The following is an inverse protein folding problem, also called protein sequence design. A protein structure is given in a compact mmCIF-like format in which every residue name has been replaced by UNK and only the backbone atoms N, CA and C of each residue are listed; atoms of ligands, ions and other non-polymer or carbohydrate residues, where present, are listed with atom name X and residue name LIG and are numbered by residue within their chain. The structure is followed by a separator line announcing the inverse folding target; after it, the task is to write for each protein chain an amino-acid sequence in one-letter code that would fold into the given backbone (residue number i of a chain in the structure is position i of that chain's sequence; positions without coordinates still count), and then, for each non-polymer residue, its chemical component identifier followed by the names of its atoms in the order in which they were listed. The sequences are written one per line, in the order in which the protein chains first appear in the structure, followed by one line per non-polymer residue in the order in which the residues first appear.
data_IF_317022201400
#
_entry.id   IF_317022201400
#
_cell.length_a   1.000
_cell.length_b   1.000
_cell.length_c   1.000
_cell.angle_alpha   90.00
_cell.angle_beta   90.00
_cell.angle_gamma   90.00
#
_symmetry.space_group_name_H-M   'P 1'
#
loop_
_entity.id
_entity.type
_entity.pdbx_description
1 polymer ?
#
# COMPACT_ATOMS: atom_id res chain seq x y z
N UNK A 1 -2.84 -42.25 7.13
CA UNK A 1 -2.49 -41.30 7.76
C UNK A 1 -1.35 -40.21 7.60
N UNK A 2 -1.07 -40.49 5.89
CA UNK A 2 -0.60 -39.30 5.26
C UNK A 2 -0.69 -38.08 5.28
N UNK A 3 -2.37 -38.10 4.94
CA UNK A 3 -3.35 -36.75 4.32
C UNK A 3 -3.23 -35.77 5.80
N UNK A 4 -3.51 -36.58 7.16
CA UNK A 4 -3.47 -35.51 8.48
C UNK A 4 -1.52 -35.12 8.35
N UNK A 5 -0.78 -35.73 7.85
CA UNK A 5 0.52 -35.18 7.84
C UNK A 5 0.74 -34.06 6.86
N UNK A 6 0.16 -34.32 5.82
CA UNK A 6 -0.14 -33.22 4.36
C UNK A 6 -0.76 -31.62 5.04
N UNK A 7 -2.11 -31.94 5.65
CA UNK A 7 -2.90 -30.76 6.10
C UNK A 7 -2.32 -30.10 7.20
N UNK A 8 -1.52 -31.05 8.20
CA UNK A 8 -0.78 -30.15 9.14
C UNK A 8 0.03 -28.83 9.37
N UNK A 9 0.71 -29.74 7.92
CA UNK A 9 2.04 -29.03 7.52
C UNK A 9 1.33 -27.82 6.45
N UNK A 10 0.59 -28.44 5.71
CA UNK A 10 0.30 -26.97 5.34
C UNK A 10 -0.42 -25.71 6.25
N UNK A 11 -1.17 -25.92 6.91
CA UNK A 11 -1.46 -25.06 8.10
C UNK A 11 -0.57 -24.49 8.96
N UNK A 12 0.38 -25.09 9.56
CA UNK A 12 1.80 -24.89 10.19
C UNK A 12 2.01 -23.74 9.58
N UNK A 13 2.44 -24.06 8.08
CA UNK A 13 3.69 -22.87 7.21
C UNK A 13 2.29 -21.96 6.96
N UNK A 14 1.19 -21.85 6.09
CA UNK A 14 0.41 -21.08 5.91
C UNK A 14 -0.76 -20.37 6.48
N UNK A 15 -1.10 -20.71 8.05
CA UNK A 15 -2.32 -20.17 9.00
C UNK A 15 -1.46 -18.94 8.87
N UNK A 16 -0.38 -18.53 9.31
CA UNK A 16 -0.60 -16.96 10.15
C UNK A 16 -0.46 -16.32 9.22
N UNK A 17 0.01 -16.27 7.57
CA UNK A 17 -0.04 -15.37 6.20
C UNK A 17 -1.65 -15.66 6.07
N UNK A 18 -2.36 -16.45 5.68
CA UNK A 18 -3.66 -16.92 5.62
C UNK A 18 -4.61 -15.71 6.76
N UNK A 19 -4.80 -16.05 8.55
CA UNK A 19 -4.97 -15.42 9.02
C UNK A 19 -4.71 -13.77 8.57
N UNK A 20 -3.61 -13.34 8.82
CA UNK A 20 -3.57 -12.32 8.54
C UNK A 20 -3.96 -11.70 6.74
N UNK A 21 -4.12 -12.30 6.14
CA UNK A 21 -4.32 -11.86 4.55
C UNK A 21 -6.38 -11.74 4.64
N UNK A 22 -7.19 -12.66 5.31
CA UNK A 22 -7.88 -12.48 5.52
C UNK A 22 -8.70 -11.51 6.75
N UNK A 23 -8.06 -11.24 7.51
CA UNK A 23 -8.38 -10.84 8.65
C UNK A 23 -8.18 -9.01 8.46
N UNK A 24 -7.15 -8.54 7.18
CA UNK A 24 -7.06 -7.53 7.56
C UNK A 24 -6.61 -7.02 5.90
N UNK A 25 -5.91 -7.60 5.28
CA UNK A 25 -5.60 -7.32 3.65
C UNK A 25 -7.16 -7.53 2.93
N UNK A 26 -7.77 -8.78 2.79
CA UNK A 26 -8.99 -8.79 1.78
C UNK A 26 -9.98 -7.73 2.19
N UNK A 27 -10.25 -6.87 3.36
CA UNK A 27 -10.58 -5.80 3.46
C UNK A 27 -10.50 -4.53 2.70
N UNK A 28 -9.57 -4.50 1.86
CA UNK A 28 -9.47 -3.95 1.19
C UNK A 28 -9.24 -4.59 -0.27
N UNK A 29 -9.32 -3.77 -1.76
CA UNK A 29 -8.95 -4.42 -2.85
C UNK A 29 -7.90 -3.69 -3.25
N UNK A 30 -7.65 -2.61 -2.70
CA UNK A 30 -6.04 -2.27 -2.99
C UNK A 30 -4.94 -3.08 -2.88
N UNK A 31 -5.15 -3.53 -1.22
CA UNK A 31 -4.25 -4.19 -0.84
C UNK A 31 -4.31 -5.65 -1.13
N UNK A 32 -5.05 -6.18 -2.19
CA UNK A 32 -4.97 -7.43 -2.31
C UNK A 32 -4.46 -7.40 -3.83
N UNK A 33 -4.61 -6.11 -4.32
CA UNK A 33 -3.71 -6.22 -5.76
C UNK A 33 -2.21 -5.81 -5.94
N UNK A 34 -2.07 -5.16 -4.36
CA UNK A 34 -0.71 -5.03 -4.07
C UNK A 34 -0.01 -6.54 -3.63
N UNK A 35 -0.74 -7.85 -2.99
CA UNK A 35 -0.57 -9.04 -2.61
C UNK A 35 -0.08 -9.68 -3.73
N UNK A 36 -0.60 -9.88 -4.97
CA UNK A 36 -1.08 -9.99 -6.05
C UNK A 36 0.36 -9.87 -7.12
N UNK A 37 0.83 -8.48 -6.63
CA UNK A 37 1.70 -8.17 -7.25
C UNK A 37 3.03 -8.30 -6.79
N UNK A 38 3.24 -8.24 -5.33
CA UNK A 38 3.77 -9.20 -4.42
C UNK A 38 4.40 -10.53 -4.57
N UNK A 39 3.46 -11.45 -5.61
CA UNK A 39 3.77 -12.73 -5.48
C UNK A 39 4.32 -12.46 -6.82
N UNK A 40 3.82 -12.22 -8.11
CA UNK A 40 4.55 -11.57 -9.12
C UNK A 40 6.05 -11.31 -9.12
N UNK A 41 6.73 -10.08 -8.56
CA UNK A 41 7.51 -9.39 -8.66
C UNK A 41 8.42 -10.09 -7.92
N UNK A 42 8.28 -10.97 -7.34
CA UNK A 42 9.19 -11.94 -6.45
C UNK A 42 9.64 -13.17 -7.19
N UNK A 43 8.42 -13.67 -8.18
CA UNK A 43 8.58 -14.80 -9.23
C UNK A 43 9.75 -14.67 -10.01
N UNK A 44 9.34 -13.20 -10.44
CA UNK A 44 10.28 -12.89 -11.72
C UNK A 44 11.33 -12.52 -11.36
N UNK A 45 11.63 -12.22 -9.76
CA UNK A 45 13.18 -12.16 -9.40
C UNK A 45 13.55 -13.68 -8.88
N UNK A 46 13.37 -14.59 -8.46
CA UNK A 46 13.71 -16.15 -8.75
C UNK A 46 14.08 -16.20 -10.12
N UNK A 47 13.09 -16.15 -11.19
CA UNK A 47 13.29 -16.05 -12.46
C UNK A 47 14.65 -16.20 -13.08
N UNK A 48 14.76 -14.79 -13.15
CA UNK A 48 15.90 -13.82 -13.28
C UNK A 48 17.13 -14.81 -12.30
N UNK A 49 16.90 -15.09 -11.29
CA UNK A 49 18.25 -15.90 -10.41
C UNK A 49 18.40 -17.12 -11.02
N UNK A 50 17.19 -18.07 -11.46
CA UNK A 50 17.37 -19.06 -12.51
C UNK A 50 18.12 -18.76 -13.61
N UNK A 51 18.04 -17.78 -14.39
CA UNK A 51 18.69 -17.93 -15.82
C UNK A 51 19.51 -17.28 -15.51
N UNK A 52 20.08 -16.45 -14.10
CA UNK A 52 21.67 -15.92 -14.00
C UNK A 52 22.39 -17.70 -13.62
N UNK A 53 21.74 -18.21 -12.61
CA UNK A 53 22.41 -19.74 -12.28
C UNK A 53 22.71 -20.45 -13.78
N UNK A 54 21.98 -20.85 -15.07
CA UNK A 54 21.84 -21.08 -16.06
C UNK A 54 23.23 -20.68 -17.12
N UNK A 55 23.23 -19.49 -16.79
CA UNK A 55 24.55 -18.91 -17.65
C UNK A 55 25.81 -19.68 -17.41
N UNK A 56 25.96 -19.54 -16.27
CA UNK A 56 27.68 -20.12 -15.77
C UNK A 56 27.81 -21.30 -15.22
N UNK A 57 28.11 -22.22 -16.06
CA UNK A 57 28.00 -23.90 -15.69
C UNK A 57 28.99 -23.94 -14.44
N UNK A 58 30.40 -23.59 -14.92
CA UNK A 58 31.47 -24.23 -14.08
C UNK A 58 30.76 -23.77 -12.48
N UNK A 59 30.42 -22.44 -12.19
CA UNK A 59 30.15 -21.70 -10.94
C UNK A 59 28.70 -22.63 -10.28
N UNK A 60 28.26 -23.57 -10.77
CA UNK A 60 27.01 -24.10 -10.19
C UNK A 60 27.17 -24.89 -8.75
N UNK A 61 28.25 -25.18 -8.45
CA UNK A 61 28.41 -26.07 -7.45
C UNK A 61 28.99 -25.54 -6.41
N UNK A 62 29.09 -24.10 -6.26
CA UNK A 62 29.55 -23.60 -5.38
C UNK A 62 28.07 -22.25 -4.99
N UNK A 63 27.94 -23.15 -3.49
CA UNK A 63 26.68 -22.21 -2.82
C UNK A 63 26.75 -20.71 -2.71
N UNK A 64 27.97 -20.34 -2.48
CA UNK A 64 28.16 -18.62 -2.55
C UNK A 64 27.58 -18.08 -3.75
N UNK A 65 27.78 -18.33 -4.78
CA UNK A 65 27.55 -18.52 -6.32
C UNK A 65 26.10 -18.16 -6.18
N UNK A 66 25.27 -19.02 -5.92
CA UNK A 66 23.96 -19.65 -5.98
C UNK A 66 22.95 -18.49 -5.20
N UNK A 67 23.57 -18.46 -4.07
CA UNK A 67 22.87 -17.82 -3.04
C UNK A 67 22.73 -16.46 -3.00
N UNK A 68 24.15 -15.88 -3.03
CA UNK A 68 24.22 -14.75 -3.12
C UNK A 68 23.67 -13.75 -3.87
N UNK A 69 23.95 -14.02 -5.62
CA UNK A 69 23.09 -13.82 -6.67
C UNK A 69 21.50 -13.75 -6.43
N UNK A 70 21.12 -14.41 -5.67
CA UNK A 70 19.66 -14.83 -5.35
C UNK A 70 18.81 -13.84 -4.66
N UNK A 71 19.33 -13.91 -3.84
CA UNK A 71 19.11 -12.79 -2.51
C UNK A 71 19.30 -11.53 -3.14
N UNK A 72 20.61 -11.10 -3.61
CA UNK A 72 20.87 -9.80 -4.59
C UNK A 72 19.37 -9.51 -5.57
N UNK A 73 19.11 -10.39 -5.97
CA UNK A 73 18.03 -10.19 -7.62
C UNK A 73 16.84 -9.93 -6.39
N UNK A 74 16.70 -10.80 -5.08
CA UNK A 74 15.39 -10.59 -4.71
C UNK A 74 14.92 -9.16 -4.01
N UNK A 75 16.63 -8.43 -3.80
CA UNK A 75 16.68 -7.33 -2.98
C UNK A 75 16.53 -5.47 -3.80
N UNK A 76 16.92 -6.00 -4.86
CA UNK A 76 16.57 -5.24 -5.98
C UNK A 76 15.79 -5.43 -6.53
N UNK A 77 14.46 -6.46 -6.87
CA UNK A 77 12.95 -6.34 -7.22
C UNK A 77 12.47 -5.99 -6.07
N UNK A 78 12.63 -6.44 -4.65
CA UNK A 78 11.97 -4.81 -3.80
C UNK A 78 12.24 -4.00 -3.87
N UNK A 79 13.22 -3.74 -4.37
CA UNK A 79 13.51 -1.71 -4.38
C UNK A 79 13.01 -1.43 -5.51
N UNK A 80 12.85 -1.98 -6.53
CA UNK A 80 11.97 -1.90 -8.30
C UNK A 80 10.43 -1.81 -7.64
N UNK A 81 9.85 -3.13 -6.96
CA UNK A 81 8.58 -2.10 -6.67
C UNK A 81 8.37 -1.51 -5.76
N UNK A 82 9.00 -1.23 -5.06
CA UNK A 82 9.09 0.02 -3.69
C UNK A 82 8.66 1.15 -4.80
N UNK A 83 10.02 1.74 -6.16
CA UNK A 83 9.75 2.52 -6.63
C UNK A 83 8.72 2.73 -7.23
N UNK A 84 7.94 1.58 -7.75
CA UNK A 84 6.81 1.51 -8.65
C UNK A 84 5.54 1.64 -7.85
N UNK A 85 5.61 1.39 -6.53
CA UNK A 85 4.77 1.88 -5.93
C UNK A 85 4.36 3.38 -5.00
N UNK A 86 5.83 4.16 -5.23
CA UNK A 86 5.51 5.33 -5.35
C UNK A 86 5.76 6.27 -6.56
N UNK A 87 5.76 6.05 -7.60
CA UNK A 87 4.88 6.53 -8.09
C UNK A 87 3.77 6.04 -8.62
N UNK A 88 2.96 5.16 -8.29
CA UNK A 88 2.12 4.65 -8.31
C UNK A 88 1.09 5.91 -7.43
N UNK A 89 1.45 6.14 -6.43
CA UNK A 89 0.63 6.35 -5.03
C UNK A 89 0.93 7.84 -4.55
N UNK A 90 2.24 7.99 -4.99
CA UNK A 90 2.67 9.47 -4.29
C UNK A 90 2.44 11.15 -4.40
N UNK A 91 1.37 10.57 -5.73
CA UNK A 91 0.55 12.22 -5.84
C UNK A 91 -0.89 11.83 -5.50
N UNK A 92 -1.34 11.08 -4.69
CA UNK A 92 -2.40 10.37 -4.33
C UNK A 92 -3.01 11.53 -2.68
N UNK A 93 -4.11 12.53 -2.15
CA UNK A 93 -4.01 12.72 -0.95
C UNK A 93 -4.32 11.73 0.10
N UNK A 94 -3.75 12.08 1.07
CA UNK A 94 -4.17 11.30 2.24
C UNK A 94 -5.75 11.66 3.17
N UNK A 95 -6.15 10.24 3.51
CA UNK A 95 -7.19 10.12 4.31
C UNK A 95 -7.37 11.40 5.35
N UNK A 96 -6.57 12.24 5.68
CA UNK A 96 -6.45 13.28 6.63
C UNK A 96 -6.58 15.07 6.01
N UNK A 97 -6.18 14.44 4.59
CA UNK A 97 -6.26 15.99 3.88
C UNK A 97 -7.17 15.94 3.68
N UNK A 98 -8.20 14.64 3.13
CA UNK A 98 -9.34 14.63 2.32
C UNK A 98 -10.35 15.25 3.61
N UNK A 99 -10.01 14.48 4.51
CA UNK A 99 -11.00 14.92 6.02
C UNK A 99 -11.04 16.19 6.12
N UNK A 100 -9.83 17.34 5.99
CA UNK A 100 -9.76 18.81 6.64
C UNK A 100 -9.90 19.43 5.37
N UNK A 101 -9.92 18.84 3.89
CA UNK A 101 -10.27 19.60 2.74
C UNK A 101 -11.82 19.53 3.03
N UNK A 102 -12.15 18.44 3.47
CA UNK A 102 -14.09 18.66 3.44
C UNK A 102 -14.80 19.32 4.45
N UNK A 103 -13.92 19.39 5.87
CA UNK A 103 -14.33 20.33 6.82
C UNK A 103 -13.71 21.52 6.42
N UNK A 104 -12.67 22.09 6.02
CA UNK A 104 -12.53 23.33 5.59
C UNK A 104 -13.40 23.97 4.52
N UNK A 105 -14.26 23.10 3.59
CA UNK A 105 -15.42 23.43 2.16
C UNK A 105 -16.67 23.35 3.48
N UNK A 106 -17.11 22.83 4.22
CA UNK A 106 -17.69 22.81 5.31
C UNK A 106 -18.15 24.14 6.00
N UNK A 107 -16.97 24.51 6.38
CA UNK A 107 -17.12 26.14 7.36
C UNK A 107 -17.17 26.66 6.10
N UNK A 108 -16.80 27.33 4.94
CA UNK A 108 -16.58 28.41 4.09
C UNK A 108 -17.97 28.50 3.35
N UNK A 109 -18.69 27.15 3.61
CA UNK A 109 -20.04 27.27 3.44
C UNK A 109 -21.31 27.83 3.92
N UNK A 110 -20.70 27.66 5.24
CA UNK A 110 -21.69 28.21 6.25
C UNK A 110 -21.39 29.41 6.64
N UNK A 111 -19.89 29.88 6.53
CA UNK A 111 -19.78 31.39 6.54
C UNK A 111 -20.21 31.79 5.34
N UNK A 112 -20.51 31.82 4.17
CA UNK A 112 -21.08 32.12 2.83
C UNK A 112 -22.78 32.39 3.24
N UNK A 113 -23.12 31.88 3.75
CA UNK A 113 -24.36 31.31 4.56
C UNK A 113 -24.62 32.61 5.19
N UNK A 114 -23.99 32.56 5.79
CA UNK A 114 -24.13 33.83 7.11
C UNK A 114 -24.00 35.62 6.62
N UNK A 115 -23.13 35.18 5.69
CA UNK A 115 -22.99 36.87 4.74
C UNK A 115 -23.78 37.20 4.36
N UNK A 116 -24.63 36.12 3.30
CA UNK A 116 -26.06 36.53 2.48
C UNK A 116 -27.38 36.90 3.48
N UNK A 117 -27.48 35.79 4.87
CA UNK A 117 -28.54 36.43 5.94
C UNK A 117 -28.15 38.01 6.63
N UNK A 118 -26.76 38.30 6.69
CA UNK A 118 -26.04 39.81 7.55
C UNK A 118 -26.81 40.64 6.16
N UNK A 119 -27.17 40.41 5.16
CA UNK A 119 -27.14 41.19 3.95
C UNK A 119 -28.60 41.54 3.54
N UNK A 120 -29.11 40.46 4.34
CA UNK A 120 -30.35 41.14 4.31
C UNK A 120 -31.05 41.94 5.71
N UNK A 121 -30.29 42.39 6.80
CA UNK A 121 -30.44 43.02 7.81
C UNK A 121 -30.27 44.40 7.48
N UNK A 122 -29.53 44.68 6.72
CA UNK A 122 -28.99 46.11 6.15
C UNK A 122 -30.63 46.99 5.61
N UNK A 123 -30.89 47.69 6.44
CA UNK A 123 -32.28 48.53 5.16
C UNK A 123 -31.07 49.01 4.23
N UNK A 124 -32.41 49.30 3.30
CA UNK A 124 -31.98 50.29 1.97
C UNK A 124 -31.43 51.42 2.39
N UNK A 125 -30.20 51.61 2.38
CA UNK A 125 -29.96 53.37 2.71
C UNK A 125 -30.06 53.72 1.86
N UNK A 126 -30.17 53.65 0.76
CA UNK A 126 -30.25 54.35 -0.85
C UNK A 126 -31.98 55.03 -1.31
N UNK A 127 -32.74 54.48 -0.55
CA UNK A 127 -34.08 55.12 -1.11
C UNK A 127 -34.02 56.30 -1.30
N UNK A 128 -33.15 57.31 -1.06
CA UNK A 128 -33.16 58.44 -0.78
C UNK A 128 -32.28 59.78 -1.94
N UNK A 129 -31.40 58.87 -2.56
CA UNK A 129 -30.27 59.67 -3.49
C UNK A 129 -30.50 59.27 -4.32
N UNK A 130 -30.87 58.31 -4.93
CA UNK A 130 -30.76 57.67 -6.47
C UNK A 130 -31.60 58.59 -7.24
N UNK A 131 -32.90 59.90 -6.40
CA UNK A 131 -33.63 60.17 -7.49
C UNK A 131 -33.25 62.15 -8.10
N UNK A 132 -31.67 62.14 -7.38
CA UNK A 132 -31.15 63.10 -7.59
C UNK A 132 -30.08 63.39 -8.65
N UNK A 133 -29.94 61.83 -9.09
CA UNK A 133 -28.68 61.48 -10.44
C UNK A 133 -29.25 61.12 -11.60
N UNK A 134 -30.36 61.59 -11.67
CA UNK A 134 -31.16 60.92 -12.98
C UNK A 134 -31.51 62.22 -14.00
N UNK A 135 -31.08 63.30 -13.54
CA UNK A 135 -31.13 64.82 -14.51
C UNK A 135 -30.33 65.39 -14.74
N UNK A 136 -28.37 64.62 -14.67
CA UNK A 136 -27.73 64.99 -15.33
C UNK A 136 -26.72 64.37 -15.50
N UNK A 137 -26.98 63.31 -17.05
CA UNK A 137 -26.24 63.03 -18.02
C UNK A 137 -26.58 62.33 -19.18
N UNK A 138 -27.28 63.37 -19.88
CA UNK A 138 -27.74 63.08 -21.21
C UNK A 138 -26.81 64.06 -21.78
N UNK A 139 -25.96 63.09 -22.82
CA UNK A 139 -24.98 63.74 -23.59
C UNK A 139 -23.06 63.66 -23.40
N UNK A 140 -22.87 62.41 -23.83
CA UNK A 140 -21.59 62.06 -24.40
C UNK A 140 -21.63 61.11 -25.46
N UNK A 141 -22.58 60.55 -26.62
CA UNK A 141 -21.33 60.31 -27.61
C UNK A 141 -20.04 59.36 -27.92
N UNK A 142 -20.67 58.43 -28.54
CA UNK A 142 -19.91 57.75 -29.71
C UNK A 142 -18.51 56.75 -29.08
N UNK A 143 -18.20 56.06 -29.55
CA UNK A 143 -17.11 55.07 -30.33
C UNK A 143 -16.85 53.81 -29.43
N UNK A 144 -17.34 52.93 -29.98
CA UNK A 144 -16.87 51.82 -30.63
C UNK A 144 -17.11 49.96 -30.80
N UNK A 145 -17.82 50.10 -31.90
CA UNK A 145 -18.23 48.71 -32.56
C UNK A 145 -17.01 48.16 -32.80
N UNK A 146 -16.71 47.11 -31.63
CA UNK A 146 -15.55 46.03 -31.87
C UNK A 146 -16.64 44.74 -31.83
N UNK A 147 -16.66 44.03 -33.27
CA UNK A 147 -17.09 42.74 -33.51
C UNK A 147 -17.04 41.88 -32.65
N UNK A 148 -17.75 41.41 -32.03
CA UNK A 148 -18.59 40.06 -31.19
C UNK A 148 -19.20 39.30 -31.90
N UNK A 149 -18.35 37.92 -33.01
CA UNK A 149 -19.05 37.17 -33.12
C UNK A 149 -19.59 35.66 -32.62
N UNK A 150 -20.80 35.66 -32.86
CA UNK A 150 -21.83 33.72 -32.95
C UNK A 150 -21.57 33.30 -31.49
N UNK A 151 -22.60 33.26 -30.85
CA UNK A 151 -23.51 32.16 -31.30
C UNK A 151 -24.74 32.01 -30.26
N UNK A 152 -25.99 31.91 -30.08
CA UNK A 152 -27.62 31.10 -29.48
C UNK A 152 -27.65 31.85 -28.54
N UNK A 153 -28.60 32.60 -28.74
CA UNK A 153 -29.67 33.06 -28.42
C UNK A 153 -30.58 31.68 -27.74
N UNK A 154 -30.60 31.96 -26.41
CA UNK A 154 -31.98 31.53 -25.49
C UNK A 154 -32.65 32.16 -25.03
N UNK A 155 -33.60 33.08 -25.63
CA UNK A 155 -34.92 34.20 -24.74
C UNK A 155 -35.47 33.12 -24.27
N UNK A 156 -35.41 33.45 -23.01
CA UNK A 156 -35.83 32.87 -21.69
C UNK A 156 -36.74 34.04 -21.55
N UNK A 157 -37.69 34.11 -20.76
CA UNK A 157 -38.31 35.40 -20.62
C UNK A 157 -37.84 36.22 -19.31
N UNK A 158 -37.57 37.53 -19.71
CA UNK A 158 -37.09 38.81 -18.52
C UNK A 158 -38.38 38.45 -17.67
N UNK A 159 -38.87 37.55 -17.04
CA UNK A 159 -39.51 37.76 -15.52
C UNK A 159 -38.26 38.41 -14.43
N UNK A 160 -38.69 39.74 -14.28
CA UNK A 160 -37.66 40.33 -13.24
C UNK A 160 -37.57 39.08 -12.01
N UNK A 161 -36.53 38.14 -11.67
CA UNK A 161 -36.29 37.48 -10.79
C UNK A 161 -36.14 38.02 -9.72
N UNK A 162 -37.26 37.61 -8.27
CA UNK A 162 -37.14 38.20 -7.12
C UNK A 162 -36.03 37.87 -6.47
N UNK A 163 -35.04 38.83 -5.97
CA UNK A 163 -33.33 39.19 -5.26
C UNK A 163 -33.52 37.39 -4.19
N UNK A 164 -35.07 37.29 -3.79
CA UNK A 164 -34.98 35.73 -3.31
C UNK A 164 -34.88 34.62 -3.91
N UNK A 165 -35.44 34.71 -5.35
CA UNK A 165 -35.23 33.85 -5.95
C UNK A 165 -33.78 33.31 -6.97
N UNK A 166 -33.05 34.44 -6.86
CA UNK A 166 -31.84 34.61 -7.21
C UNK A 166 -30.95 34.13 -6.23
N UNK A 167 -31.21 34.53 -5.05
CA UNK A 167 -30.11 33.90 -3.64
C UNK A 167 -30.64 32.34 -4.03
N UNK A 168 -31.97 31.99 -3.50
CA UNK A 168 -32.13 29.98 -3.76
C UNK A 168 -31.12 29.60 -4.56
N UNK A 169 -31.31 29.66 -5.72
CA UNK A 169 -30.35 29.51 -7.11
C UNK A 169 -29.01 29.61 -6.71
N UNK A 170 -28.29 31.08 -5.96
CA UNK A 170 -27.13 30.75 -5.34
C UNK A 170 -26.74 29.68 -4.36
N UNK A 171 -27.38 29.61 -3.20
CA UNK A 171 -27.38 28.34 -2.25
C UNK A 171 -27.45 26.82 -2.70
N UNK A 172 -28.35 27.11 -4.07
CA UNK A 172 -28.46 25.38 -4.59
C UNK A 172 -27.43 25.58 -5.34
N UNK A 173 -26.48 26.55 -6.22
CA UNK A 173 -25.50 26.34 -7.23
C UNK A 173 -24.14 26.05 -6.14
N UNK A 174 -24.35 26.55 -4.48
CA UNK A 174 -23.44 26.59 -4.13
C UNK A 174 -23.30 24.88 -2.91
N UNK A 175 -24.26 23.93 -2.97
CA UNK A 175 -24.86 22.92 -2.12
C UNK A 175 -24.96 21.69 -3.69
N UNK A 176 -24.56 22.61 -5.22
CA UNK A 176 -24.48 21.22 -6.03
C UNK A 176 -22.95 21.02 -6.30
N UNK A 177 -21.91 22.37 -5.56
CA UNK A 177 -20.94 22.06 -5.73
C UNK A 177 -20.22 21.45 -4.22
N UNK A 178 -20.53 21.87 -3.22
CA UNK A 178 -20.35 20.80 -2.44
C UNK A 178 -20.56 18.76 -2.48
N UNK A 179 -21.97 19.11 -3.50
CA UNK A 179 -22.06 17.25 -3.70
C UNK A 179 -21.07 17.10 -4.57
N UNK A 180 -20.76 17.63 -5.83
CA UNK A 180 -19.59 17.40 -6.51
C UNK A 180 -18.45 17.18 -6.05
N UNK A 181 -17.82 18.01 -5.12
CA UNK A 181 -16.41 17.69 -4.17
C UNK A 181 -16.47 16.93 -3.78
N UNK A 182 -17.26 16.94 -2.82
CA UNK A 182 -17.37 15.67 -1.81
C UNK A 182 -17.72 14.04 -2.73
N UNK A 183 -18.29 14.16 -3.49
CA UNK A 183 -18.10 12.81 -4.35
C UNK A 183 -16.54 12.51 -5.50
N UNK A 184 -15.60 13.88 -5.37
CA UNK A 184 -14.64 13.74 -5.76
C UNK A 184 -13.55 13.28 -5.10
N UNK A 185 -13.90 13.82 -3.99
CA UNK A 185 -12.99 13.05 -2.91
C UNK A 185 -13.40 11.90 -2.36
N UNK A 186 -14.57 11.13 -2.69
CA UNK A 186 -14.93 9.80 -2.73
C UNK A 186 -14.32 9.22 -3.74
N UNK A 187 -14.31 9.17 -4.70
CA UNK A 187 -13.68 8.80 -6.13
C UNK A 187 -12.33 8.72 -6.20
N UNK A 188 -11.61 10.13 -5.68
CA UNK A 188 -10.40 9.41 -4.94
C UNK A 188 -9.76 8.72 -3.85
N UNK A 189 -9.85 7.88 -4.25
CA UNK A 189 -8.95 6.74 -3.19
C UNK A 189 -8.05 7.03 -2.24
N UNK A 190 -8.39 7.25 -1.07
CA UNK A 190 -7.50 7.72 -0.61
C UNK A 190 -6.18 7.05 -0.86
N UNK A 191 -5.09 7.41 -0.02
CA UNK A 191 -3.83 6.88 -0.32
C UNK A 191 -3.63 5.78 0.46
N UNK A 192 -3.33 4.02 0.71
CA UNK A 192 -3.54 3.23 1.21
C UNK A 192 -2.35 3.59 2.00
N UNK A 193 -2.42 3.27 3.70
CA UNK A 193 -1.06 3.18 4.32
C UNK A 193 0.03 2.51 3.93
N UNK A 194 1.01 3.21 4.30
CA UNK A 194 2.28 3.21 3.23
C UNK A 194 2.84 1.57 4.12
N UNK A 195 2.39 1.31 5.40
CA UNK A 195 3.27 0.24 6.55
C UNK A 195 1.59 -1.36 6.05
N UNK A 196 0.92 -0.97 5.95
CA UNK A 196 -0.04 -1.80 5.09
C UNK A 196 -0.30 -2.38 4.17
N UNK A 197 0.59 -1.46 3.13
CA UNK A 197 1.02 -1.87 1.71
C UNK A 197 2.22 -3.00 1.87
N UNK A 198 3.37 -2.47 2.07
CA UNK A 198 4.19 -3.21 2.45
C UNK A 198 3.96 -4.51 2.98
N UNK A 199 3.00 -4.50 4.08
CA UNK A 199 2.59 -5.91 4.87
C UNK A 199 1.88 -6.84 3.41
N UNK A 200 1.37 -5.89 2.56
CA UNK A 200 0.37 -6.68 1.73
C UNK A 200 1.70 -7.24 0.53
N UNK A 201 2.07 -6.46 -0.11
CA UNK A 201 3.37 -7.01 -0.93
C UNK A 201 4.12 -7.99 -0.25
N UNK A 202 4.42 -8.12 0.98
CA UNK A 202 5.84 -9.28 1.60
C UNK A 202 4.45 -10.19 1.86
N UNK A 203 3.60 -10.51 2.21
CA UNK A 203 2.21 -11.26 2.16
C UNK A 203 2.30 -12.34 0.79
N UNK A 204 2.19 -11.44 -0.21
CA UNK A 204 2.38 -11.74 -1.34
C UNK A 204 3.64 -12.40 -1.94
N UNK A 205 4.62 -12.20 -1.54
CA UNK A 205 6.51 -12.31 -1.53
C UNK A 205 6.92 -14.17 -0.67
N UNK A 206 5.44 -13.90 0.46
CA UNK A 206 5.87 -14.59 1.25
C UNK A 206 5.13 -15.77 0.81
N UNK A 207 3.89 -15.77 0.43
CA UNK A 207 3.02 -16.96 -0.16
C UNK A 207 3.72 -17.80 -0.85
N UNK A 208 4.34 -16.86 -2.31
CA UNK A 208 5.26 -17.12 -3.44
C UNK A 208 6.20 -17.98 -2.74
N UNK A 209 6.87 -17.82 -1.86
CA UNK A 209 8.01 -18.22 -1.35
C UNK A 209 7.65 -19.53 -0.98
N UNK A 210 6.73 -19.59 0.02
CA UNK A 210 6.13 -20.79 0.40
C UNK A 210 5.93 -21.99 -0.60
N UNK A 211 5.14 -21.58 -1.87
CA UNK A 211 4.50 -22.48 -2.71
C UNK A 211 5.83 -22.97 -3.43
N UNK A 212 6.63 -21.90 -4.06
CA UNK A 212 8.04 -22.14 -4.77
C UNK A 212 8.98 -23.37 -4.23
N UNK A 213 9.54 -23.14 -2.72
CA UNK A 213 10.59 -23.94 -1.64
C UNK A 213 9.61 -24.93 -1.16
N UNK A 214 8.11 -25.35 -0.71
CA UNK A 214 7.62 -26.07 0.25
C UNK A 214 6.57 -26.84 -0.98
N UNK A 215 5.94 -26.70 -1.98
CA UNK A 215 4.84 -27.22 -2.50
C UNK A 215 5.20 -28.42 -2.59
N UNK A 216 6.48 -28.88 -3.96
CA UNK A 216 6.98 -30.01 -3.99
C UNK A 216 7.19 -31.13 -2.89
N UNK A 217 7.80 -30.60 -2.09
CA UNK A 217 8.18 -31.16 -1.04
C UNK A 217 6.72 -31.65 0.05
N UNK A 218 5.75 -31.00 0.39
CA UNK A 218 4.73 -30.99 0.85
C UNK A 218 3.94 -31.91 0.05
N UNK A 219 4.09 -31.82 -1.24
CA UNK A 219 2.72 -32.58 -2.24
C UNK A 219 3.63 -34.01 -2.02
N UNK A 220 4.74 -34.48 -2.41
CA UNK A 220 5.33 -36.13 -1.77
C UNK A 220 4.99 -36.18 -0.12
N UNK A 221 4.51 -35.45 1.04
CA UNK A 221 4.13 -35.81 2.13
C UNK A 221 2.62 -36.38 1.98
N UNK A 222 2.26 -36.83 0.65
CA UNK A 222 0.85 -37.78 0.49
C UNK A 222 1.07 -39.13 0.03
N UNK A 223 1.94 -38.96 -0.38
CA UNK A 223 2.44 -40.14 -0.61
C UNK A 223 2.98 -41.42 0.48
N UNK A 224 3.29 -43.08 0.10
CA UNK A 224 3.04 -43.72 0.88
C UNK A 224 4.33 -43.55 2.01
N UNK A 225 4.44 -43.80 3.38
CA UNK A 225 5.33 -43.21 4.20
C UNK A 225 5.83 -41.81 4.77
N UNK A 226 6.79 -42.25 5.32
CA UNK A 226 7.43 -40.90 5.95
C UNK A 226 8.94 -40.73 5.73
N UNK A 227 9.10 -39.44 5.56
CA UNK A 227 10.87 -39.23 4.60
C UNK A 227 11.07 -38.20 6.59
N UNK A 228 12.11 -39.17 6.98
CA UNK A 228 13.15 -38.43 8.08
C UNK A 228 13.97 -37.53 7.22
N UNK A 229 14.51 -36.99 8.35
CA UNK A 229 15.50 -35.19 7.94
C UNK A 229 16.82 -36.22 7.92
N UNK A 230 17.70 -36.37 7.12
CA UNK A 230 19.24 -36.69 7.43
C UNK A 230 20.18 -36.40 8.09
N UNK A 231 19.59 -34.54 8.70
CA UNK A 231 20.46 -34.07 9.70
C UNK A 231 19.77 -33.99 10.97
N UNK A 232 18.43 -34.87 10.81
CA UNK A 232 18.12 -35.09 12.33
C UNK A 232 17.20 -36.45 12.09
N UNK A 233 17.47 -37.26 12.60
CA UNK A 233 16.87 -38.65 12.20
C UNK A 233 15.70 -39.01 13.02
N UNK A 234 15.68 -38.28 13.74
CA UNK A 234 14.33 -38.19 15.37
C UNK A 234 13.50 -37.36 14.65
N UNK A 235 13.02 -36.12 13.52
CA UNK A 235 12.42 -35.36 13.03
C UNK A 235 12.19 -35.83 10.96
N UNK A 236 10.42 -35.42 11.11
CA UNK A 236 10.16 -35.83 9.92
C UNK A 236 10.57 -34.77 8.88
N UNK A 237 11.17 -35.00 7.34
CA UNK A 237 11.57 -33.36 7.23
C UNK A 237 10.52 -32.90 6.38
N UNK A 238 9.11 -33.85 6.51
CA UNK A 238 7.84 -32.34 5.99
C UNK A 238 7.82 -31.44 6.96
N UNK A 239 7.78 -31.83 8.26
CA UNK A 239 7.64 -31.36 9.90
C UNK A 239 8.73 -29.98 9.48
N UNK A 240 9.73 -30.75 9.44
CA UNK A 240 11.00 -30.12 9.11
C UNK A 240 11.21 -29.03 8.32
N UNK A 241 10.93 -28.93 7.07
CA UNK A 241 10.69 -27.97 6.25
C UNK A 241 8.98 -27.14 6.16
N UNK A 242 8.08 -27.42 6.83
CA UNK A 242 6.90 -26.47 7.25
C UNK A 242 7.20 -25.93 8.08
N UNK A 243 8.50 -25.97 9.22
CA UNK A 243 9.05 -25.03 9.89
C UNK A 243 9.59 -23.63 9.32
N UNK A 244 10.47 -24.31 8.56
CA UNK A 244 11.84 -23.46 7.68
C UNK A 244 10.98 -22.68 7.18
N UNK A 245 9.95 -23.15 6.21
CA UNK A 245 8.70 -22.36 5.35
C UNK A 245 8.13 -21.30 6.12
N UNK A 246 7.64 -21.84 7.85
CA UNK A 246 6.83 -20.94 8.38
C UNK A 246 7.61 -19.78 8.67
N UNK A 247 9.09 -19.78 9.21
CA UNK A 247 10.04 -18.51 9.33
C UNK A 247 10.10 -17.77 8.00
N UNK A 248 10.50 -18.07 7.16
CA UNK A 248 11.05 -17.56 5.46
C UNK A 248 10.00 -16.63 5.11
N UNK A 249 8.86 -17.23 5.25
CA UNK A 249 7.61 -16.38 5.34
C UNK A 249 7.29 -15.38 5.43
N UNK A 250 7.42 -15.44 7.30
CA UNK A 250 7.26 -14.37 8.08
C UNK A 250 8.23 -13.08 7.76
N UNK A 251 9.57 -13.89 7.59
CA UNK A 251 10.44 -13.16 7.43
C UNK A 251 10.32 -12.51 6.30
N UNK A 252 9.85 -12.88 5.02
CA UNK A 252 9.51 -12.02 3.37
C UNK A 252 8.41 -11.11 4.29
N UNK A 253 7.31 -10.66 5.05
CA UNK A 253 6.15 -10.13 5.28
C UNK A 253 7.38 -8.85 6.26
N UNK A 254 7.72 -9.37 7.09
CA UNK A 254 8.68 -7.98 7.99
C UNK A 254 9.82 -7.66 7.30
N UNK A 255 10.64 -8.12 6.37
CA UNK A 255 11.11 -7.53 5.15
C UNK A 255 11.11 -6.67 4.47
N UNK A 256 10.30 -7.02 3.73
CA UNK A 256 9.23 -5.95 3.12
C UNK A 256 8.52 -4.77 3.78
N UNK A 257 7.95 -4.86 5.36
CA UNK A 257 8.29 -3.52 5.98
C UNK A 257 9.12 -2.67 6.20
N UNK A 258 9.78 -3.52 6.73
CA UNK A 258 11.78 -2.95 7.19
C UNK A 258 12.12 -2.04 6.29
N UNK A 259 12.24 -2.89 5.31
CA UNK A 259 12.75 -2.10 3.62
C UNK A 259 11.66 -1.18 3.33
N UNK A 260 10.68 -1.10 3.17
CA UNK A 260 9.75 -0.19 2.81
C UNK A 260 9.72 1.55 3.65
N UNK A 261 9.72 0.64 4.57
CA UNK A 261 10.16 2.30 5.85
C UNK A 261 11.18 2.35 5.43
N UNK A 262 12.47 1.80 5.82
CA UNK A 262 13.90 2.33 5.35
C UNK A 262 14.32 2.74 3.82
N UNK A 263 13.47 2.75 2.92
CA UNK A 263 13.51 3.22 1.54
C UNK A 263 13.10 5.09 1.89
N UNK A 264 11.57 4.78 2.18
CA UNK A 264 11.08 6.05 2.12
C UNK A 264 11.65 7.05 3.59
N UNK A 265 11.45 6.35 4.54
CA UNK A 265 12.47 7.25 5.62
C UNK A 265 13.83 7.75 5.26
N UNK A 266 14.07 7.19 4.28
CA UNK A 266 15.89 7.19 3.90
C UNK A 266 16.62 7.07 5.08
N UNK A 267 15.85 5.87 5.85
CA UNK A 267 16.42 5.19 6.99
C UNK A 267 17.57 4.25 6.59
N UNK A 268 19.16 4.35 6.11
CA UNK A 268 18.93 2.87 5.14
C UNK A 268 19.71 2.24 6.55
N UNK A 269 20.19 2.16 7.69
CA UNK A 269 19.83 1.28 8.71
C UNK A 269 19.05 -0.03 8.83
N UNK A 270 17.52 0.49 8.73
CA UNK A 270 16.26 -0.10 8.41
C UNK A 270 16.50 -1.59 7.53
N UNK A 271 17.47 -0.87 6.00
CA UNK A 271 17.22 -1.94 4.53
C UNK A 271 19.06 -2.58 5.25
N UNK A 272 19.85 -1.96 5.46
CA UNK A 272 21.15 -2.87 5.75
C UNK A 272 20.94 -4.02 6.64
N UNK A 273 20.32 -3.96 7.85
CA UNK A 273 19.46 -4.60 9.00
C UNK A 273 18.78 -5.97 8.04
N UNK A 274 17.74 -5.73 7.13
CA UNK A 274 16.93 -6.65 5.83
C UNK A 274 18.15 -7.27 5.08
N UNK A 275 19.05 -6.59 4.56
CA UNK A 275 19.79 -7.30 3.22
C UNK A 275 20.41 -8.64 4.10
N UNK A 276 21.56 -8.14 5.35
CA UNK A 276 22.12 -8.26 5.99
C UNK A 276 21.18 -9.69 7.01
N UNK A 277 20.28 -9.35 7.33
CA UNK A 277 19.51 -10.72 7.80
C UNK A 277 18.89 -11.99 6.93
N UNK A 278 18.82 -11.42 5.89
CA UNK A 278 18.16 -11.83 4.32
C UNK A 278 19.10 -12.88 4.72
N UNK A 279 20.57 -12.14 3.76
CA UNK A 279 21.81 -12.92 3.59
C UNK A 279 21.68 -14.16 4.68
N UNK A 280 21.91 -13.79 5.56
CA UNK A 280 22.07 -15.03 7.41
C UNK A 280 21.26 -16.02 7.05
N UNK A 281 19.87 -15.70 7.06
CA UNK A 281 18.76 -16.33 7.20
C UNK A 281 18.52 -17.68 6.22
N UNK A 282 19.16 -16.95 4.63
CA UNK A 282 19.11 -17.68 3.75
C UNK A 282 20.24 -19.08 3.80
N UNK A 283 21.59 -18.35 4.36
CA UNK A 283 23.01 -19.12 4.69
C UNK A 283 22.42 -19.99 5.57
N UNK A 284 21.79 -19.93 6.53
CA UNK A 284 21.64 -20.44 7.82
C UNK A 284 20.27 -22.16 7.40
N UNK A 285 19.52 -21.58 5.97
CA UNK A 285 18.77 -22.91 5.58
C UNK A 285 19.76 -23.71 5.01
N UNK A 286 21.29 -23.48 4.52
CA UNK A 286 22.03 -24.43 4.11
C UNK A 286 22.61 -25.41 5.29
N UNK A 287 22.11 -25.34 6.06
CA UNK A 287 22.83 -26.25 7.55
C UNK A 287 21.42 -27.46 7.47
N UNK A 288 21.31 -27.14 6.84
CA UNK A 288 19.66 -28.45 7.01
C UNK A 288 20.40 -29.38 5.94
N UNK A 289 21.74 -29.26 4.97
CA UNK A 289 21.83 -30.14 4.16
C UNK A 289 22.44 -31.31 4.92
N UNK A 290 22.07 -32.73 4.37
CA UNK A 290 22.71 -33.88 4.56
C UNK A 290 24.47 -33.89 5.22
N UNK A 291 24.67 -33.02 5.76
CA UNK A 291 26.12 -33.13 5.35
C UNK A 291 26.57 -34.18 7.12
N UNK A 292 27.35 -34.48 7.34
CA UNK A 292 27.50 -35.40 8.81
C UNK A 292 27.99 -34.55 10.54
N UNK A 293 28.36 -32.92 10.13
CA UNK A 293 28.36 -32.50 10.87
C UNK A 293 27.83 -31.74 11.49
N UNK A 294 26.76 -31.34 10.59
CA UNK A 294 25.58 -30.30 11.61
C UNK A 294 23.73 -31.02 11.72
N UNK A 295 23.54 -30.51 12.66
CA UNK A 295 21.68 -30.76 13.07
C UNK A 295 20.96 -29.91 12.37
N UNK A 296 20.04 -30.33 12.40
CA UNK A 296 18.85 -29.12 11.75
C UNK A 296 18.77 -28.45 12.83
N UNK A 297 18.82 -28.48 14.41
CA UNK A 297 18.50 -27.45 14.78
C UNK A 297 19.75 -26.27 14.67
N UNK A 298 20.91 -26.45 14.23
CA UNK A 298 21.80 -25.56 13.74
C UNK A 298 21.15 -24.27 13.13
N UNK A 299 20.16 -24.76 11.74
CA UNK A 299 19.65 -24.12 10.93
C UNK A 299 18.02 -23.65 11.43
N UNK A 300 17.46 -24.50 12.41
CA UNK A 300 15.80 -24.10 12.52
C UNK A 300 15.97 -22.70 14.21
N UNK A 301 16.88 -23.00 15.04
CA UNK A 301 17.00 -22.67 16.38
C UNK A 301 17.26 -21.28 15.62
N UNK A 302 18.32 -20.43 14.98
CA UNK A 302 19.20 -19.34 14.83
C UNK A 302 17.88 -18.77 13.71
N UNK A 303 17.52 -19.44 12.83
CA UNK A 303 16.55 -18.72 11.85
C UNK A 303 15.40 -18.49 12.78
N UNK A 304 14.63 -19.08 14.06
CA UNK A 304 13.65 -19.02 14.44
C UNK A 304 14.23 -17.67 15.79
N UNK A 305 15.37 -17.22 16.07
CA UNK A 305 15.42 -16.21 17.19
C UNK A 305 15.43 -15.25 15.94
N UNK A 306 16.22 -15.29 14.63
CA UNK A 306 16.01 -13.85 13.87
C UNK A 306 14.82 -14.03 13.44
N UNK A 307 13.79 -14.99 13.17
CA UNK A 307 12.51 -14.54 13.28
C UNK A 307 11.66 -13.63 14.03
N UNK A 308 12.12 -13.93 15.61
CA UNK A 308 11.56 -13.18 16.26
C UNK A 308 11.20 -11.95 16.67
N UNK A 309 13.06 -12.25 16.88
CA UNK A 309 13.65 -10.53 16.59
C UNK A 309 13.03 -9.88 15.70
N UNK A 310 13.19 -9.94 14.42
CA UNK A 310 13.16 -9.23 13.28
C UNK A 310 11.54 -9.06 13.64
N UNK A 311 10.69 -9.66 13.78
CA UNK A 311 8.97 -9.51 14.20
C UNK A 311 9.25 -8.19 15.02
N UNK A 312 9.55 -8.58 16.31
CA UNK A 312 9.48 -7.36 17.66
C UNK A 312 10.48 -6.37 17.12
N UNK A 313 11.35 -5.95 16.20
CA UNK A 313 12.68 -5.11 15.70
C UNK A 313 11.29 -4.24 14.96
N UNK A 314 10.70 -4.75 14.18
CA UNK A 314 8.90 -4.54 13.13
C UNK A 314 8.33 -3.50 13.60
N UNK A 315 7.83 -4.58 14.96
CA UNK A 315 7.06 -3.65 15.72
C UNK A 315 7.45 -2.27 16.28
N UNK A 316 8.55 -2.85 17.39
CA UNK A 316 8.86 -1.19 17.50
C UNK A 316 9.71 0.02 16.76
N UNK A 317 9.95 -0.09 15.49
CA UNK A 317 10.40 0.42 14.38
C UNK A 317 8.96 1.10 14.22
N UNK A 318 7.68 0.22 13.90
CA UNK A 318 6.54 0.88 13.70
C UNK A 318 5.87 1.83 14.71
N UNK A 319 6.14 1.52 15.92
CA UNK A 319 5.88 2.18 17.21
C UNK A 319 6.17 3.20 17.28
N UNK A 320 7.86 3.88 16.94
CA UNK A 320 8.86 4.82 17.09
C UNK A 320 8.56 5.56 15.98
N UNK A 321 8.06 5.01 15.15
CA UNK A 321 7.49 5.74 13.73
C UNK A 321 6.01 6.38 13.67
N UNK A 322 6.33 8.05 13.86
CA UNK A 322 4.81 8.63 13.66
C UNK A 322 4.05 8.69 12.97
N UNK A 323 3.81 7.58 12.34
CA UNK A 323 2.79 6.85 11.65
C UNK A 323 1.81 6.43 11.90
N UNK A 324 2.11 5.59 13.67
CA UNK A 324 0.88 5.39 14.41
C UNK A 324 0.61 6.49 15.31
N UNK A 325 1.58 7.50 15.97
CA UNK A 325 1.57 7.85 16.79
C UNK A 325 0.47 9.11 16.29
N UNK A 326 0.20 9.57 15.47
CA UNK A 326 -0.77 10.59 15.07
C UNK A 326 -2.29 9.95 14.96
N UNK A 327 -2.20 9.09 15.66
CA UNK A 327 -3.86 9.11 16.13
C UNK A 327 -4.77 10.45 17.05
N UNK A 328 -4.88 11.38 16.48
CA UNK A 328 -5.59 12.51 16.92
C UNK A 328 -7.18 12.10 17.13
#
# INVERSE_FOLDING_TARGET
MTQVLFYGCLFITFSPILAFFFMVIAKNSQLVILTIGGSFFWLVSILIAAIWWYIIPPMREHWWFIISFSVLFQEIFRYIFFRLYSYGFNDRPSLNQIKETQHQMALDSMRKRKQAQQQKQQPPTNEIESINNEIIDTTNNNTNNNNNNNNNINDDDNKEITEEEKEKRKIEKQKQREIEINARLETLSARPNHTLSSAAIGVGSGVAYGFIMFGSILWESTGPGTLFSPACPSVNLFMLSSIITLFMTLLHVVYNVLAFQGYRSKKYHLVAFVIITHFVTTYLTLLNLPTKTTSCVGSILPIGIITVFSVGFCIFSLLKSDSITKIH
#
